data_IF_475144922484
#
_entry.id   IF_475144922484
#
_cell.length_a   1.000
_cell.length_b   1.000
_cell.length_c   1.000
_cell.angle_alpha   90.00
_cell.angle_beta   90.00
_cell.angle_gamma   90.00
#
_symmetry.space_group_name_H-M   'P 1'
#
loop_
_entity.id
_entity.type
_entity.pdbx_description
1 polymer ?
#
# COMPACT_ATOMS: atom_id res chain seq x y z
N UNK A 1 1.83 -4.33 -16.92
CA UNK A 1 3.13 -3.38 -16.17
C UNK A 1 4.01 -4.14 -16.31
N UNK A 2 5.73 -3.99 -16.34
CA UNK A 2 6.64 -4.51 -16.41
C UNK A 2 7.62 -3.77 -15.72
N UNK A 3 8.79 -4.90 -14.95
CA UNK A 3 9.68 -3.94 -14.78
C UNK A 3 11.33 -3.75 -15.60
N UNK A 4 10.63 -4.43 -16.85
CA UNK A 4 11.61 -4.20 -18.10
C UNK A 4 12.26 -5.67 -18.24
N UNK A 5 11.93 -6.36 -17.43
CA UNK A 5 12.35 -7.89 -17.67
C UNK A 5 11.33 -9.10 -17.17
N UNK A 6 10.72 -9.74 -18.50
CA UNK A 6 9.54 -10.77 -18.11
C UNK A 6 9.96 -11.70 -17.02
N UNK A 7 11.28 -12.38 -17.24
CA UNK A 7 11.44 -13.11 -16.53
C UNK A 7 11.88 -12.78 -14.81
N UNK A 8 11.96 -11.80 -14.55
CA UNK A 8 12.11 -11.06 -12.61
C UNK A 8 10.64 -10.44 -12.78
N UNK A 9 10.07 -10.28 -13.87
CA UNK A 9 8.62 -9.75 -13.16
C UNK A 9 7.84 -11.13 -12.97
N UNK A 10 7.83 -12.39 -13.59
CA UNK A 10 6.96 -13.61 -13.40
C UNK A 10 7.94 -13.99 -11.92
N UNK A 11 8.99 -13.96 -11.68
CA UNK A 11 9.62 -13.88 -10.47
C UNK A 11 9.22 -13.41 -9.14
N UNK A 12 8.68 -12.04 -9.45
CA UNK A 12 8.08 -11.04 -8.46
C UNK A 12 6.95 -11.45 -8.03
N UNK A 13 5.88 -11.72 -9.15
CA UNK A 13 4.37 -11.76 -9.45
C UNK A 13 4.31 -13.45 -8.18
N UNK A 14 5.02 -14.54 -8.41
CA UNK A 14 4.91 -15.36 -8.28
C UNK A 14 5.36 -15.59 -6.32
N UNK A 15 6.58 -15.13 -6.09
CA UNK A 15 7.27 -14.88 -5.09
C UNK A 15 6.43 -13.79 -4.29
N UNK A 16 5.71 -12.60 -4.23
CA UNK A 16 4.58 -12.16 -3.93
C UNK A 16 3.42 -13.14 -3.67
N UNK A 17 2.53 -13.27 -4.51
CA UNK A 17 1.02 -14.55 -4.55
C UNK A 17 1.65 -15.27 -3.43
N UNK A 18 2.93 -16.37 -3.57
CA UNK A 18 2.93 -16.67 -2.33
C UNK A 18 3.25 -16.47 -0.81
N UNK A 19 4.15 -15.49 -0.49
CA UNK A 19 4.06 -14.61 0.63
C UNK A 19 2.72 -14.75 1.35
N UNK A 20 1.47 -13.91 0.37
CA UNK A 20 0.77 -13.61 0.89
C UNK A 20 -0.85 -14.61 1.03
N UNK A 21 0.08 -15.71 0.49
CA UNK A 21 -0.99 -17.20 0.29
C UNK A 21 -2.40 -16.98 -0.79
N UNK A 22 -2.16 -15.81 -1.55
CA UNK A 22 -2.66 -15.48 -2.35
C UNK A 22 -2.40 -15.67 -3.88
N UNK A 23 -3.43 -16.13 -4.87
CA UNK A 23 -3.10 -16.10 -6.44
C UNK A 23 -2.44 -15.00 -6.74
N UNK A 24 -1.09 -15.33 -7.19
CA UNK A 24 -0.12 -14.06 -8.02
C UNK A 24 -0.85 -13.76 -9.29
N UNK A 25 -0.71 -12.01 -9.14
CA UNK A 25 -0.94 -11.84 -10.75
C UNK A 25 -0.76 -12.66 -11.92
N UNK A 26 -1.27 -12.18 -13.34
CA UNK A 26 -0.69 -12.78 -14.22
C UNK A 26 0.89 -13.20 -14.58
N UNK A 27 1.44 -14.41 -14.98
CA UNK A 27 2.69 -14.69 -15.46
C UNK A 27 2.72 -14.51 -16.82
N UNK A 28 3.96 -13.59 -17.46
CA UNK A 28 4.25 -13.96 -18.77
C UNK A 28 4.80 -15.62 -19.28
N UNK A 29 5.76 -15.28 -18.58
CA UNK A 29 6.52 -16.14 -19.11
C UNK A 29 7.28 -17.78 -17.90
N UNK A 30 6.82 -19.11 -17.92
CA UNK A 30 7.63 -19.66 -16.98
C UNK A 30 9.31 -19.36 -16.93
N UNK A 31 9.42 -19.70 -15.61
CA UNK A 31 10.38 -20.01 -15.04
C UNK A 31 11.26 -20.79 -15.48
N UNK A 32 12.48 -20.54 -15.54
CA UNK A 32 13.43 -21.76 -15.91
C UNK A 32 13.80 -22.46 -14.73
N UNK A 33 14.12 -23.77 -14.34
CA UNK A 33 14.30 -24.20 -13.23
C UNK A 33 15.68 -24.12 -12.41
N UNK A 34 16.24 -22.79 -13.11
CA UNK A 34 17.77 -22.88 -12.42
C UNK A 34 17.48 -21.33 -12.39
N UNK A 35 17.86 -21.22 -10.89
CA UNK A 35 17.91 -19.52 -10.07
C UNK A 35 19.35 -19.08 -9.86
N UNK A 36 19.45 -17.88 -10.83
CA UNK A 36 20.77 -17.20 -10.68
C UNK A 36 21.12 -16.33 -9.37
N UNK A 37 21.98 -15.50 -8.88
CA UNK A 37 21.97 -14.81 -7.84
C UNK A 37 21.64 -13.81 -7.96
N UNK A 38 21.08 -13.57 -8.96
CA UNK A 38 20.70 -11.91 -9.19
C UNK A 38 18.92 -12.25 -8.55
N UNK A 39 18.03 -13.34 -9.13
CA UNK A 39 17.07 -14.03 -8.91
C UNK A 39 16.73 -13.98 -7.45
N UNK A 40 17.72 -14.43 -6.50
CA UNK A 40 17.88 -14.99 -5.68
C UNK A 40 17.80 -13.64 -4.69
N UNK A 41 18.51 -12.51 -4.91
CA UNK A 41 18.53 -11.34 -4.50
C UNK A 41 16.75 -10.41 -4.52
N UNK A 42 16.30 -10.66 -5.88
CA UNK A 42 15.14 -10.41 -6.25
C UNK A 42 13.78 -10.92 -4.94
N UNK A 43 14.06 -12.21 -5.55
CA UNK A 43 13.15 -12.95 -4.82
C UNK A 43 13.01 -12.52 -2.93
N UNK A 44 14.18 -12.66 -2.50
CA UNK A 44 14.36 -12.66 -1.03
C UNK A 44 13.90 -10.97 -0.60
N UNK A 45 13.88 -10.14 -1.39
CA UNK A 45 13.40 -8.94 -1.12
C UNK A 45 12.11 -8.47 -1.49
N UNK A 46 11.30 -9.13 -2.58
CA UNK A 46 9.96 -9.45 -2.70
C UNK A 46 9.41 -10.26 -1.87
N UNK A 47 9.89 -11.31 -1.74
CA UNK A 47 9.69 -12.18 0.08
C UNK A 47 9.30 -11.00 1.34
N UNK A 48 10.25 -10.69 1.51
CA UNK A 48 10.28 -9.33 2.97
C UNK A 48 9.51 -7.95 2.74
N UNK A 49 9.72 -7.81 1.23
CA UNK A 49 8.63 -6.72 0.95
C UNK A 49 7.26 -7.06 1.25
N UNK A 50 6.84 -7.98 0.88
CA UNK A 50 5.08 -8.20 0.96
C UNK A 50 4.80 -9.09 2.48
N UNK A 51 6.14 -9.53 3.24
CA UNK A 51 5.67 -9.93 4.54
C UNK A 51 5.73 -8.96 5.23
N UNK A 52 6.56 -7.99 5.24
CA UNK A 52 7.16 -6.72 6.05
C UNK A 52 7.70 -5.72 5.67
N UNK A 53 7.76 -4.68 5.11
CA UNK A 53 8.70 -3.92 4.17
C UNK A 53 9.21 -3.35 5.41
N UNK A 54 9.58 -3.12 6.76
CA UNK A 54 10.18 -2.93 8.04
C UNK A 54 11.27 -3.20 8.26
N UNK A 55 10.87 -4.41 7.73
CA UNK A 55 12.52 -5.56 7.81
C UNK A 55 13.60 -5.36 7.18
N UNK A 56 13.70 -4.58 5.84
CA UNK A 56 13.99 -4.58 4.87
C UNK A 56 15.30 -3.32 5.48
N UNK A 57 16.63 -3.96 5.28
CA UNK A 57 17.88 -3.34 6.25
C UNK A 57 18.39 -2.83 5.20
N UNK A 58 20.06 -2.30 5.36
CA UNK A 58 20.73 -1.67 4.41
C UNK A 58 20.94 -2.70 3.84
N UNK A 59 21.63 -3.98 4.17
CA UNK A 59 22.59 -5.06 3.41
C UNK A 59 21.85 -5.05 2.39
N UNK A 60 20.40 -5.51 2.42
CA UNK A 60 19.52 -5.50 1.48
C UNK A 60 19.03 -4.80 0.33
N UNK A 61 18.86 -3.64 1.10
CA UNK A 61 18.69 -2.60 0.25
C UNK A 61 20.25 -2.50 -0.90
N UNK A 62 21.35 -2.51 -0.50
CA UNK A 62 22.85 -2.52 -0.82
C UNK A 62 22.97 -3.17 -1.99
N UNK A 63 22.55 -4.74 -1.42
CA UNK A 63 22.64 -6.03 -2.94
C UNK A 63 21.39 -5.80 -3.63
N UNK A 64 20.23 -5.39 -3.83
CA UNK A 64 19.13 -4.85 -4.57
C UNK A 64 19.52 -3.90 -5.88
N UNK A 65 20.39 -2.78 -5.10
CA UNK A 65 20.48 -1.88 -5.86
C UNK A 65 22.17 -2.23 -6.58
N UNK A 66 23.42 -2.87 -6.19
CA UNK A 66 24.15 -3.51 -6.99
C UNK A 66 23.70 -4.42 -7.99
N UNK A 67 22.42 -5.38 -7.51
CA UNK A 67 21.54 -6.06 -8.42
C UNK A 67 21.29 -5.49 -9.46
N UNK A 68 20.41 -4.36 -9.42
CA UNK A 68 19.38 -4.08 -10.28
C UNK A 68 19.81 -2.42 -11.28
N UNK A 69 20.85 -2.28 -10.48
CA UNK A 69 21.86 -0.93 -10.92
C UNK A 69 20.25 0.10 -11.53
N UNK A 70 20.49 1.03 -12.30
CA UNK A 70 19.73 1.93 -12.48
C UNK A 70 17.88 1.44 -12.25
N UNK A 71 17.49 0.04 -12.80
CA UNK A 71 16.32 -0.75 -12.77
C UNK A 71 15.65 -0.69 -11.22
N UNK A 72 16.49 -0.33 -10.59
CA UNK A 72 15.85 -0.48 -9.02
C UNK A 72 14.47 -0.13 -8.61
N UNK A 73 14.48 1.22 -9.27
CA UNK A 73 13.09 1.99 -8.27
C UNK A 73 12.12 1.43 -8.92
N UNK A 74 12.53 0.98 -10.28
CA UNK A 74 10.78 0.50 -11.43
C UNK A 74 11.06 -0.95 -10.79
N UNK A 75 11.82 -1.65 -10.68
CA UNK A 75 11.37 -3.06 -10.02
C UNK A 75 10.72 -2.89 -8.74
N UNK A 76 11.09 -1.72 -7.91
CA UNK A 76 9.98 -1.63 -6.24
C UNK A 76 8.54 -1.23 -7.01
N UNK A 77 8.86 -0.76 -7.61
CA UNK A 77 7.09 -0.38 -8.27
C UNK A 77 6.39 -1.71 -8.80
N UNK A 78 6.97 -2.24 -9.34
CA UNK A 78 6.53 -3.57 -9.80
C UNK A 78 6.08 -4.41 -8.51
N UNK A 79 7.00 -4.72 -8.02
CA UNK A 79 7.21 -5.41 -6.52
C UNK A 79 5.82 -5.05 -6.01
N UNK A 80 5.67 -3.83 -5.29
CA UNK A 80 4.23 -3.12 -4.79
C UNK A 80 3.15 -3.59 -5.82
N UNK A 81 3.49 -3.24 -6.76
CA UNK A 81 2.20 -3.82 -7.78
C UNK A 81 1.81 -5.29 -7.32
N UNK A 82 2.41 -6.17 -7.54
CA UNK A 82 2.52 -7.27 -7.27
C UNK A 82 2.02 -7.77 -5.78
N UNK A 83 2.30 -7.35 -5.17
CA UNK A 83 2.22 -7.55 -3.51
C UNK A 83 0.83 -7.13 -3.36
N UNK A 84 0.16 -5.61 -4.21
CA UNK A 84 -0.92 -4.80 -3.11
C UNK A 84 -2.36 -5.25 -3.98
N UNK A 85 -1.92 -5.58 -5.39
CA UNK A 85 -3.03 -5.42 -6.64
C UNK A 85 -3.98 -6.60 -5.73
N UNK A 86 -3.42 -7.69 -5.62
CA UNK A 86 -4.27 -9.11 -4.87
C UNK A 86 -4.58 -8.76 -3.86
N UNK A 87 -3.93 -8.02 -2.95
CA UNK A 87 -4.89 -7.71 -1.51
C UNK A 87 -6.02 -6.69 -1.95
N UNK A 88 -6.22 -5.93 -2.83
CA UNK A 88 -7.37 -5.29 -2.90
C UNK A 88 -8.37 -6.01 -3.60
N UNK A 89 -7.96 -6.79 -4.41
CA UNK A 89 -8.38 -8.09 -4.89
C UNK A 89 -9.63 -9.01 -3.46
N UNK A 90 -8.31 -9.79 -3.23
CA UNK A 90 -8.99 -10.37 -1.92
C UNK A 90 -10.06 -9.39 -0.83
N UNK A 91 -9.76 -8.24 -0.87
CA UNK A 91 -10.55 -7.45 0.05
C UNK A 91 -11.69 -6.79 -0.37
N UNK A 92 -11.86 -6.53 -1.59
CA UNK A 92 -12.77 -6.16 -2.53
C UNK A 92 -13.89 -7.80 -2.36
N UNK A 93 -13.33 -8.65 -2.66
CA UNK A 93 -14.01 -9.83 -2.69
C UNK A 93 -14.81 -10.42 -1.50
N UNK A 94 -14.02 -9.81 0.02
CA UNK A 94 -14.58 -10.19 1.01
C UNK A 94 -15.39 -9.37 1.44
N UNK A 95 -15.53 -8.01 0.34
CA UNK A 95 -16.62 -7.04 0.97
C UNK A 95 -18.06 -7.04 -0.52
N UNK A 96 -17.63 -7.99 -1.11
CA UNK A 96 -18.72 -8.54 -2.30
C UNK A 96 -18.97 -7.37 -3.68
N UNK A 97 -17.63 -7.01 -3.46
CA UNK A 97 -17.16 -6.08 -4.74
C UNK A 97 -16.67 -6.44 -5.34
N UNK A 98 -15.99 -7.74 -5.76
CA UNK A 98 -15.52 -8.02 -6.96
C UNK A 98 -14.34 -8.40 -6.85
N UNK A 99 -13.64 -8.16 -8.09
CA UNK A 99 -12.20 -7.67 -8.55
C UNK A 99 -11.70 -6.60 -9.48
N UNK A 100 -12.06 -5.38 -8.80
CA UNK A 100 -12.12 -4.22 -9.93
C UNK A 100 -10.84 -4.61 -10.73
N UNK A 101 -10.58 -4.14 -12.10
CA UNK A 101 -9.87 -3.78 -12.93
C UNK A 101 -9.66 -5.14 -13.33
N UNK A 102 -10.10 -6.38 -12.91
CA UNK A 102 -9.45 -8.40 -13.29
C UNK A 102 -9.98 -8.26 -14.73
N UNK A 103 -9.28 -8.85 -15.79
CA UNK A 103 -9.63 -9.44 -16.68
C UNK A 103 -8.90 -10.94 -16.80
N UNK A 104 -9.72 -11.91 -17.58
CA UNK A 104 -9.39 -13.04 -17.60
C UNK A 104 -8.19 -13.59 -18.76
N UNK A 105 -7.89 -12.37 -19.60
CA UNK A 105 -6.81 -12.78 -20.54
C UNK A 105 -6.10 -11.40 -20.00
N UNK A 106 -4.66 -11.67 -20.19
CA UNK A 106 -3.90 -10.85 -19.82
C UNK A 106 -3.35 -9.93 -21.36
N UNK A 107 -3.54 -8.73 -21.91
CA UNK A 107 -2.34 -7.73 -23.14
C UNK A 107 -1.64 -7.39 -22.24
N UNK A 108 -0.05 -7.97 -23.03
CA UNK A 108 1.43 -7.96 -22.15
C UNK A 108 1.51 -6.25 -22.87
N UNK A 109 1.41 -5.01 -22.46
CA UNK A 109 2.47 -3.54 -22.46
C UNK A 109 3.60 -3.53 -22.16
N UNK A 110 4.45 -4.46 -22.87
CA UNK A 110 5.92 -3.75 -22.36
C UNK A 110 6.25 -2.09 -22.03
N UNK A 111 5.30 -0.95 -22.59
CA UNK A 111 5.73 0.29 -22.96
C UNK A 111 5.60 0.86 -22.20
N UNK A 112 4.05 0.45 -20.83
CA UNK A 112 3.89 1.11 -20.22
C UNK A 112 4.46 0.82 -19.08
N UNK A 113 4.87 2.45 -18.08
CA UNK A 113 6.20 2.45 -17.21
C UNK A 113 4.79 1.89 -15.94
N UNK A 114 4.76 1.29 -15.08
CA UNK A 114 4.40 1.04 -13.71
C UNK A 114 4.51 1.93 -12.60
N UNK A 115 5.87 2.93 -12.97
CA UNK A 115 5.59 4.15 -12.07
C UNK A 115 4.79 5.33 -12.20
N UNK A 116 4.78 5.77 -13.55
CA UNK A 116 3.96 6.96 -13.80
C UNK A 116 2.40 5.89 -14.05
N UNK A 117 1.69 4.72 -14.27
CA UNK A 117 0.48 4.45 -14.16
C UNK A 117 0.51 4.43 -12.55
N UNK A 118 1.12 4.13 -11.60
CA UNK A 118 0.50 4.02 -10.51
C UNK A 118 0.83 5.41 -9.65
N UNK A 119 2.09 6.40 -9.55
CA UNK A 119 2.75 7.46 -8.45
C UNK A 119 1.58 8.70 -9.32
N UNK A 120 1.38 8.54 -11.17
CA UNK A 120 1.05 9.51 -11.70
C UNK A 120 -0.46 9.53 -12.13
N UNK A 121 -0.51 8.35 -11.71
CA UNK A 121 -2.30 7.85 -12.25
C UNK A 121 -3.08 7.68 -11.57
N UNK A 122 -2.71 6.21 -10.52
CA UNK A 122 -3.73 5.68 -9.68
C UNK A 122 -3.61 6.52 -8.25
N UNK A 123 -2.48 6.61 -7.96
CA UNK A 123 -2.57 7.16 -6.46
C UNK A 123 -3.14 8.87 -6.68
N UNK A 124 -2.68 10.06 -7.27
CA UNK A 124 -3.46 10.58 -7.65
C UNK A 124 -5.04 10.61 -7.75
N UNK A 125 -5.44 9.93 -8.42
CA UNK A 125 -7.00 9.70 -8.52
C UNK A 125 -7.79 9.29 -7.35
N UNK A 126 -6.84 8.13 -6.76
CA UNK A 126 -7.99 7.78 -5.43
C UNK A 126 -7.53 9.02 -4.21
N UNK A 127 -6.91 9.94 -4.32
CA UNK A 127 -6.52 10.66 -3.26
C UNK A 127 -7.20 11.94 -3.90
N UNK A 128 -8.19 12.23 -4.61
CA UNK A 128 -9.41 12.63 -4.95
C UNK A 128 -11.04 12.55 -4.70
N UNK A 129 -10.85 11.02 -4.16
CA UNK A 129 -11.92 10.38 -4.01
C UNK A 129 -12.38 10.73 -2.74
N UNK A 130 -13.70 11.46 -2.41
CA UNK A 130 -13.99 12.15 -1.10
C UNK A 130 -15.49 11.26 -0.86
N UNK A 131 -15.86 9.99 -0.84
CA UNK A 131 -17.07 8.88 -0.41
C UNK A 131 -16.34 8.71 1.24
N UNK A 132 -15.47 8.53 1.66
CA UNK A 132 -14.86 8.63 3.05
C UNK A 132 -14.64 9.85 4.08
N UNK A 133 -15.04 10.06 4.71
CA UNK A 133 -15.03 11.14 5.41
C UNK A 133 -13.31 11.63 5.69
N UNK A 134 -12.92 12.92 5.99
CA UNK A 134 -11.42 12.82 5.87
C UNK A 134 -10.43 12.62 6.75
N UNK A 135 -11.43 11.94 8.41
CA UNK A 135 -11.13 11.87 9.37
C UNK A 135 -10.61 10.05 9.39
N UNK A 136 -11.59 9.42 8.72
CA UNK A 136 -11.46 8.14 8.66
C UNK A 136 -10.35 7.90 7.56
N UNK A 137 -10.26 8.49 6.68
CA UNK A 137 -9.11 8.21 5.58
C UNK A 137 -7.86 8.74 6.28
N UNK A 138 -7.77 9.72 7.58
CA UNK A 138 -6.55 10.07 8.21
C UNK A 138 -6.06 9.08 8.94
N UNK A 139 -7.31 8.26 9.46
CA UNK A 139 -7.15 7.32 11.02
C UNK A 139 -6.64 5.75 10.03
N UNK A 140 -7.10 5.85 8.82
CA UNK A 140 -6.50 4.87 7.69
C UNK A 140 -5.17 4.75 7.41
N UNK A 141 -4.98 5.75 7.04
CA UNK A 141 -3.24 6.27 6.34
C UNK A 141 -2.41 6.08 7.49
N UNK A 142 -2.60 6.72 8.84
CA UNK A 142 -2.06 6.58 9.69
C UNK A 142 -1.55 5.26 10.28
N UNK A 143 -2.83 4.32 10.38
CA UNK A 143 -2.70 2.98 10.58
C UNK A 143 -1.63 2.26 10.11
N UNK A 144 -2.14 2.31 8.26
CA UNK A 144 -0.98 1.77 7.17
C UNK A 144 0.66 2.15 6.99
N UNK A 145 0.57 3.98 7.96
CA UNK A 145 1.82 4.06 8.02
C UNK A 145 2.86 3.92 9.26
N UNK A 146 2.19 3.03 10.47
CA UNK A 146 2.18 2.82 11.32
C UNK A 146 2.84 0.92 11.33
N UNK A 147 2.37 0.51 10.62
CA UNK A 147 2.37 -1.09 10.40
C UNK A 147 3.48 -0.93 9.47
N UNK A 148 3.82 -0.31 8.37
CA UNK A 148 5.21 -0.01 7.30
C UNK A 148 6.45 0.80 7.96
N UNK A 149 6.28 1.41 9.34
CA UNK A 149 7.15 2.01 10.00
C UNK A 149 7.60 3.15 9.22
N UNK A 150 6.61 3.95 8.21
CA UNK A 150 7.34 5.09 7.14
C UNK A 150 7.18 6.44 8.56
N UNK A 151 8.74 7.16 8.29
CA UNK A 151 9.01 8.26 9.37
C UNK A 151 8.33 9.05 8.74
N UNK A 152 8.24 8.89 7.26
CA UNK A 152 7.78 10.75 6.14
C UNK A 152 6.29 10.27 6.63
N UNK A 153 5.40 9.03 6.81
CA UNK A 153 3.91 9.58 6.56
C UNK A 153 3.90 9.82 7.74
N UNK A 154 4.24 9.31 8.72
CA UNK A 154 4.01 9.51 10.73
C UNK A 154 3.97 10.93 11.13
N UNK A 155 5.49 11.89 10.00
CA UNK A 155 5.47 13.01 10.73
C UNK A 155 4.90 14.09 9.89
N UNK A 156 3.32 13.59 9.12
CA UNK A 156 2.70 14.49 8.22
C UNK A 156 1.02 14.07 8.70
N UNK A 157 0.35 15.05 8.60
CA UNK A 157 -1.03 15.18 9.18
C UNK A 157 -2.09 15.98 7.95
N UNK A 158 -3.00 15.43 7.13
CA UNK A 158 -4.22 15.91 6.41
C UNK A 158 -4.55 16.93 6.92
N UNK A 159 -4.78 17.64 6.56
CA UNK A 159 -5.63 19.47 6.56
C UNK A 159 -6.76 19.12 6.92
N UNK A 160 -7.59 18.79 5.75
CA UNK A 160 -9.03 18.60 5.77
C UNK A 160 -9.61 17.32 7.34
N UNK A 161 -8.65 16.65 7.68
CA UNK A 161 -9.12 15.83 8.43
C UNK A 161 -8.90 16.49 9.80
N UNK A 162 -7.93 17.28 10.24
CA UNK A 162 -7.89 18.47 11.52
C UNK A 162 -8.86 19.39 11.24
N UNK A 163 -8.96 19.86 10.26
CA UNK A 163 -10.63 20.93 10.11
C UNK A 163 -11.53 20.18 10.86
N UNK A 164 -11.70 18.87 10.24
CA UNK A 164 -12.84 18.07 10.84
C UNK A 164 -12.94 17.37 11.71
N UNK A 165 -12.09 17.93 12.99
CA UNK A 165 -12.12 18.51 14.29
C UNK A 165 -11.29 16.61 14.23
N UNK A 166 -10.15 15.29 13.22
CA UNK A 166 -9.14 15.46 13.87
C UNK A 166 -8.14 15.50 14.51
N UNK A 167 -7.44 14.30 15.31
CA UNK A 167 -6.12 15.35 16.76
C UNK A 167 -5.50 14.51 16.83
N UNK A 168 -4.07 14.90 17.42
CA UNK A 168 -3.37 13.96 17.79
C UNK A 168 -3.68 13.16 18.83
N UNK A 169 -4.84 13.71 19.95
CA UNK A 169 -4.89 12.91 20.77
C UNK A 169 -5.79 12.06 20.08
N UNK A 170 -6.72 12.08 19.20
CA UNK A 170 -7.61 11.15 18.53
C UNK A 170 -6.58 9.66 18.18
N UNK A 171 -5.54 10.31 16.72
CA UNK A 171 -4.54 9.81 16.33
C UNK A 171 -3.71 8.61 17.51
N UNK A 172 -3.54 9.19 18.54
CA UNK A 172 -2.20 8.68 19.29
C UNK A 172 -2.92 7.20 19.61
N UNK A 173 -4.56 7.12 19.40
CA UNK A 173 -4.93 5.69 19.88
C UNK A 173 -5.05 4.46 18.89
N UNK A 174 -4.71 5.09 18.01
CA UNK A 174 -4.57 4.10 16.68
C UNK A 174 -3.87 2.87 16.79
N UNK A 175 -2.85 2.69 17.75
CA UNK A 175 -2.23 1.44 17.77
C UNK A 175 -2.76 0.76 18.74
N UNK A 176 -3.83 0.76 19.44
CA UNK A 176 -4.42 0.31 20.53
C UNK A 176 -6.37 0.77 20.63
N UNK A 177 -6.66 0.67 19.05
CA UNK A 177 -7.73 0.69 18.52
C UNK A 177 -9.28 0.38 19.11
N UNK A 178 -9.30 -0.97 19.31
CA UNK A 178 -10.57 -1.68 20.11
C UNK A 178 -10.52 -0.73 21.42
N UNK A 179 -9.74 -0.41 22.17
CA UNK A 179 -10.12 0.57 23.45
C UNK A 179 -9.95 1.46 23.61
N UNK A 180 -9.98 1.85 22.16
CA UNK A 180 -10.20 3.82 22.20
C UNK A 180 -11.51 4.21 22.38
N UNK A 181 -11.71 5.23 23.27
CA UNK A 181 -12.87 5.46 23.41
C UNK A 181 -13.32 6.57 22.27
N UNK A 182 -12.48 7.58 22.05
CA UNK A 182 -12.68 8.75 21.36
C UNK A 182 -12.72 8.25 19.65
N UNK A 183 -12.82 6.75 18.87
CA UNK A 183 -13.08 6.11 17.63
C UNK A 183 -14.23 5.42 18.38
N UNK A 184 -15.11 5.95 16.85
CA UNK A 184 -16.34 5.73 16.29
C UNK A 184 -16.51 3.82 15.90
N UNK A 185 -17.31 3.12 16.00
CA UNK A 185 -17.63 1.58 15.52
C UNK A 185 -17.10 1.61 14.27
N UNK A 186 -17.42 2.53 13.34
CA UNK A 186 -17.03 3.13 12.33
C UNK A 186 -15.44 2.73 11.63
N UNK A 187 -14.76 4.07 12.40
CA UNK A 187 -13.21 3.53 12.13
C UNK A 187 -12.78 2.46 12.90
N UNK A 188 -13.04 1.96 13.90
CA UNK A 188 -12.82 0.60 14.89
C UNK A 188 -12.99 -0.65 13.33
N UNK A 189 -14.22 -0.61 12.89
CA UNK A 189 -13.90 -1.71 11.64
C UNK A 189 -13.39 -1.52 10.45
N UNK A 190 -13.00 -0.01 10.20
CA UNK A 190 -12.26 0.29 9.29
C UNK A 190 -10.64 -0.13 9.76
N UNK A 191 -10.25 0.16 11.01
CA UNK A 191 -8.91 -0.59 11.15
C UNK A 191 -8.97 -1.39 11.19
N UNK A 192 -9.47 -2.94 11.85
CA UNK A 192 -9.59 -4.11 11.50
C UNK A 192 -9.54 -4.25 9.94
N UNK A 193 -10.21 -3.78 9.48
CA UNK A 193 -10.12 -4.25 7.81
C UNK A 193 -8.38 -3.80 7.32
N UNK A 194 -8.08 -2.50 7.77
CA UNK A 194 -7.05 -2.13 7.23
C UNK A 194 -5.84 -3.21 7.41
N UNK A 195 -5.71 -3.47 9.40
CA UNK A 195 -5.04 -4.61 9.63
C UNK A 195 -5.35 -6.19 9.00
N UNK A 196 -6.43 -6.78 8.80
CA UNK A 196 -6.79 -7.48 7.93
C UNK A 196 -5.80 -7.64 6.54
N UNK A 197 -6.16 -6.89 5.79
CA UNK A 197 -5.63 -6.50 4.40
C UNK A 197 -4.16 -6.44 4.15
N UNK A 198 -3.52 -5.72 5.25
CA UNK A 198 -2.23 -5.73 5.02
C UNK A 198 -1.14 -6.90 6.18
N UNK A 199 -1.75 -7.47 6.99
CA UNK A 199 -1.17 -8.89 7.91
C UNK A 199 -1.84 -10.24 7.13
N UNK A 200 -3.29 -10.16 7.31
CA UNK A 200 -4.09 -11.69 6.85
C UNK A 200 -4.66 -11.81 5.36
N UNK A 201 -3.75 -11.34 4.16
CA UNK A 201 -5.13 -11.04 3.41
C UNK A 201 -5.93 -11.67 2.50
N UNK A 202 -4.79 -13.09 2.67
CA UNK A 202 -5.88 -14.19 2.32
C UNK A 202 -7.01 -14.85 3.13
N UNK A 203 -7.13 -14.66 4.62
CA UNK A 203 -8.12 -14.61 5.77
C UNK A 203 -8.70 -13.44 6.09
N UNK A 204 -9.02 -12.62 5.70
CA UNK A 204 -10.09 -11.61 5.46
C UNK A 204 -11.47 -12.26 6.70
N UNK A 205 -11.58 -12.37 7.91
CA UNK A 205 -12.46 -12.62 8.37
C UNK A 205 -14.01 -12.29 7.90
N UNK A 206 -14.81 -12.84 7.90
CA UNK A 206 -16.32 -12.92 7.53
C UNK A 206 -17.15 -11.64 8.57
N UNK A 207 -16.42 -12.06 8.95
CA UNK A 207 -16.87 -10.87 10.46
C UNK A 207 -16.14 -9.47 10.16
N UNK A 208 -14.90 -9.15 9.65
CA UNK A 208 -14.46 -7.97 9.44
C UNK A 208 -14.95 -7.54 8.11
N UNK A 209 -15.19 -8.08 7.11
CA UNK A 209 -16.07 -7.68 6.08
C UNK A 209 -17.14 -7.57 6.49
N UNK A 210 -17.71 -7.74 7.23
CA UNK A 210 -19.89 -7.83 7.77
C UNK A 210 -19.80 -6.32 8.61
N UNK A 211 -19.00 -5.80 9.49
CA UNK A 211 -18.30 -5.20 10.12
C UNK A 211 -18.48 -3.51 9.14
N UNK A 212 -17.79 -3.97 8.02
CA UNK A 212 -16.87 -2.28 7.28
C UNK A 212 -18.21 -2.14 6.19
N UNK A 213 -19.43 -3.53 5.91
CA UNK A 213 -20.58 -3.11 5.55
C UNK A 213 -21.55 -2.94 6.15
N UNK A 214 -21.83 -2.99 7.18
CA UNK A 214 -22.83 -2.52 8.08
C UNK A 214 -22.54 -0.86 8.64
N UNK A 215 -21.17 -0.49 8.08
CA UNK A 215 -20.71 1.02 9.08
C UNK A 215 -20.56 1.83 7.32
N UNK A 216 -20.16 1.49 6.21
CA UNK A 216 -19.72 1.81 4.97
C UNK A 216 -20.58 1.24 4.18
N UNK A 217 -21.09 2.53 3.17
CA UNK A 217 -21.63 2.14 1.50
C UNK A 217 -21.20 0.97 0.67
N UNK A 218 -21.09 0.84 -0.41
CA UNK A 218 -20.40 0.70 -1.68
C UNK A 218 -19.35 0.98 -2.00
N UNK A 219 -19.45 2.30 -2.07
CA UNK A 219 -18.66 3.58 -2.65
C UNK A 219 -17.33 3.80 -1.53
N UNK A 220 -18.14 3.92 -0.28
CA UNK A 220 -17.16 4.59 1.00
C UNK A 220 -16.45 2.59 1.15
N UNK A 221 -17.00 1.20 0.66
CA UNK A 221 -15.76 0.23 1.40
C UNK A 221 -15.30 0.51 0.29
N UNK A 222 -15.31 0.50 -1.22
CA UNK A 222 -14.34 0.45 -2.31
C UNK A 222 -13.09 1.69 -2.20
N UNK A 223 -13.98 2.97 -1.56
CA UNK A 223 -12.30 3.91 -1.06
C UNK A 223 -11.76 3.61 0.02
N UNK A 224 -12.70 2.76 0.57
CA UNK A 224 -11.34 2.86 1.85
C UNK A 224 -10.60 1.67 1.13
N UNK A 225 -10.61 0.56 0.51
CA UNK A 225 -9.99 -0.55 -0.10
C UNK A 225 -8.98 0.03 -0.88
N UNK A 226 -8.94 1.46 -1.78
CA UNK A 226 -8.11 2.00 -2.52
C UNK A 226 -7.50 2.75 -1.78
N UNK A 227 -7.97 3.53 -0.81
CA UNK A 227 -6.98 4.43 0.17
C UNK A 227 -6.41 3.35 0.89
N UNK A 228 -6.47 2.36 1.58
CA UNK A 228 -5.23 1.61 2.28
C UNK A 228 -4.18 1.45 0.55
N UNK A 229 -4.39 0.96 -0.49
CA UNK A 229 -3.49 0.58 -1.77
C UNK A 229 -2.33 2.04 -2.08
N UNK A 230 -3.33 2.36 -2.06
CA UNK A 230 -2.57 4.35 -2.29
C UNK A 230 -1.45 4.65 -0.91
N UNK A 231 -2.18 4.42 0.00
CA UNK A 231 -1.47 4.90 1.30
C UNK A 231 -0.20 3.56 1.66
N UNK A 232 -0.82 2.73 1.21
CA UNK A 232 0.71 2.05 1.00
C UNK A 232 1.69 1.94 -0.01
N UNK A 233 1.79 2.91 -0.92
CA UNK A 233 2.97 3.59 -1.42
C UNK A 233 4.23 4.13 -0.58
N UNK A 234 3.79 3.63 0.46
CA UNK A 234 4.64 4.46 1.24
C UNK A 234 5.58 3.21 1.42
N UNK A 235 5.21 2.21 1.22
CA UNK A 235 6.13 0.34 1.22
C UNK A 235 7.33 0.98 0.31
N UNK A 236 7.32 1.78 -1.26
CA UNK A 236 8.20 2.23 -1.90
C UNK A 236 9.34 2.66 -0.89
N UNK A 237 8.67 4.18 -0.66
CA UNK A 237 9.87 4.51 -0.01
C UNK A 237 10.80 4.22 1.57
N UNK A 238 10.03 3.68 2.34
CA UNK A 238 10.49 2.43 3.21
C UNK A 238 11.37 1.69 3.01
N UNK A 239 11.41 0.61 2.24
CA UNK A 239 11.97 -0.55 1.20
C UNK A 239 13.24 0.14 0.63
N UNK A 240 13.48 1.10 0.14
CA UNK A 240 14.25 2.12 -0.22
C UNK A 240 15.18 2.84 0.63
N UNK A 241 14.54 3.41 1.83
CA UNK A 241 14.81 4.09 3.05
C UNK A 241 14.80 5.42 2.85
N UNK A 242 14.53 6.01 1.91
CA UNK A 242 13.71 7.43 1.57
C UNK A 242 12.65 8.08 1.72
N UNK A 243 12.52 7.12 3.28
CA UNK A 243 11.30 7.68 4.12
C UNK A 243 11.38 8.69 5.54
N UNK A 244 12.58 9.78 4.79
CA UNK A 244 13.04 10.24 6.11
C UNK A 244 11.76 11.38 6.61
N UNK A 245 12.08 11.60 8.05
CA UNK A 245 10.38 12.18 8.14
C UNK A 245 10.69 13.70 7.87
N UNK A 246 9.68 14.79 7.38
CA UNK A 246 9.85 16.47 6.96
C UNK A 246 10.01 16.93 8.64
N UNK A 247 9.81 16.78 9.36
CA UNK A 247 10.19 17.47 10.38
C UNK A 247 11.09 16.96 11.69
N UNK A 248 11.19 17.66 12.33
CA UNK A 248 12.33 16.50 13.34
C UNK A 248 11.85 15.88 14.72
N UNK A 249 10.66 17.06 15.22
CA UNK A 249 9.88 16.82 15.68
C UNK A 249 8.57 17.09 15.77
N UNK A 250 7.34 16.38 16.38
CA UNK A 250 5.93 16.70 16.11
C UNK A 250 5.22 16.59 14.73
N UNK A 251 4.16 17.28 13.94
CA UNK A 251 3.87 16.57 12.88
C UNK A 251 3.92 18.07 11.77
N UNK A 252 3.79 18.17 10.61
CA UNK A 252 3.51 18.82 9.78
C UNK A 252 2.34 18.62 9.06
N UNK A 253 1.75 20.07 8.70
CA UNK A 253 0.15 19.91 8.02
C UNK A 253 0.54 20.23 6.66
N UNK A 254 0.01 19.02 5.83
CA UNK A 254 0.05 18.62 4.17
C UNK A 254 -1.28 18.57 4.01
N UNK A 255 -2.05 19.23 2.76
CA UNK A 255 -2.94 19.12 2.15
C UNK A 255 -2.94 18.40 0.70
N UNK A 256 -4.75 17.80 -0.09
CA UNK A 256 -4.52 17.44 -1.30
C UNK A 256 -4.70 18.40 -2.32
N UNK A 257 -3.59 18.58 -3.13
CA UNK A 257 -4.13 19.65 -4.93
C UNK A 257 -5.24 19.09 -5.17
N UNK A 258 -5.59 20.01 -6.51
CA UNK A 258 -6.77 19.63 -6.87
C UNK A 258 -6.45 18.16 -8.39
N UNK A 259 -5.51 18.16 -8.50
CA UNK A 259 -4.49 17.10 -9.33
C UNK A 259 -4.11 15.65 -8.32
N UNK A 260 -4.60 15.76 -7.23
CA UNK A 260 -4.08 14.91 -6.31
C UNK A 260 -2.83 14.75 -5.53
N UNK A 261 -1.90 15.17 -6.00
CA UNK A 261 -0.62 15.51 -4.92
C UNK A 261 -0.93 16.06 -3.70
N UNK A 262 0.02 15.60 -3.32
CA UNK A 262 0.35 16.27 -1.93
C UNK A 262 1.02 17.88 -1.83
N UNK A 263 0.00 18.41 -1.20
CA UNK A 263 0.99 20.09 -1.25
C UNK A 263 1.28 20.05 0.41
N UNK A 264 2.46 20.43 0.84
CA UNK A 264 3.81 20.83 1.72
C UNK A 264 3.29 21.96 1.81
N UNK A 265 3.33 22.71 3.24
CA UNK A 265 4.03 23.83 3.49
C UNK A 265 5.32 23.93 3.20
N UNK A 266 5.67 25.66 2.64
CA UNK A 266 7.41 25.83 2.35
C UNK A 266 8.12 25.28 3.72
N UNK A 267 9.56 24.48 3.42
CA UNK A 267 10.16 24.65 4.49
C UNK A 267 10.75 26.01 5.28
N UNK A 268 10.64 26.16 5.88
CA UNK A 268 11.44 27.66 6.74
C UNK A 268 12.61 27.06 7.49
#
# INVERSE_FOLDING_TARGET
MSSGDSQRDTLIRLTCGRSLSLPPLAVQVDLLDESTEADRVVAAFAEQFATDVSGIGDNQRKRLSETLGDNVFRTVVATFIADFVPRVWAGCEALGLGRPGYVSVVEWDPESDPVDALLNGFAPAVARLRALDPVTTEIVRLRGAMQHNCRLCKSLRDGDALDSGGSEEMYGQIEDYESAESLTEAQKAALRYVDALIWSPARIDAEVAAEVRRNFSEKQSLELTLDVMRNACNKIAVSLGADAPRVASGTERYSIGDDGQPVYADIA
#
